data_IF_391497773055
#
_entry.id   IF_391497773055
#
_cell.length_a   1.000
_cell.length_b   1.000
_cell.length_c   1.000
_cell.angle_alpha   90.00
_cell.angle_beta   90.00
_cell.angle_gamma   90.00
#
_symmetry.space_group_name_H-M   'P 1'
#
loop_
_entity.id
_entity.type
_entity.pdbx_description
1 polymer ?
#
# COMPACT_ATOMS: atom_id res chain seq x y z
N UNK A 1 -64.36 4.36 -40.57
CA UNK A 1 -63.38 3.41 -40.80
C UNK A 1 -62.44 2.93 -39.87
N UNK A 2 -62.28 1.64 -40.08
CA UNK A 2 -61.76 1.00 -38.85
C UNK A 2 -60.00 1.14 -39.20
N UNK A 3 -58.96 0.55 -38.19
CA UNK A 3 -57.57 0.73 -38.40
C UNK A 3 -57.52 -1.00 -38.36
N UNK A 4 -57.01 -1.76 -39.23
CA UNK A 4 -56.89 -3.20 -39.46
C UNK A 4 -55.91 -3.47 -38.65
N UNK A 5 -55.81 -4.30 -37.30
CA UNK A 5 -54.52 -5.27 -36.71
C UNK A 5 -54.32 -5.42 -37.89
N UNK A 6 -52.36 -5.89 -37.41
CA UNK A 6 -51.53 -7.16 -38.05
C UNK A 6 -51.26 -7.58 -37.15
N UNK A 7 -51.58 -9.11 -37.37
CA UNK A 7 -51.11 -10.11 -36.14
C UNK A 7 -49.31 -9.97 -36.38
N UNK A 8 -48.98 -10.17 -35.28
CA UNK A 8 -47.63 -11.15 -35.03
C UNK A 8 -47.61 -12.37 -35.66
N UNK A 9 -46.68 -13.04 -35.78
CA UNK A 9 -46.54 -14.53 -36.22
C UNK A 9 -45.82 -14.69 -34.96
N UNK A 10 -45.67 -15.76 -34.25
CA UNK A 10 -45.20 -16.40 -32.87
C UNK A 10 -44.09 -17.85 -34.05
N UNK A 11 -43.08 -17.28 -34.30
CA UNK A 11 -42.08 -18.12 -34.69
C UNK A 11 -42.09 -19.51 -33.15
N UNK A 12 -42.40 -20.50 -34.00
CA UNK A 12 -42.30 -22.00 -32.93
C UNK A 12 -40.53 -22.36 -32.46
N UNK A 13 -40.07 -22.81 -31.93
CA UNK A 13 -39.06 -22.73 -31.79
C UNK A 13 -38.70 -24.25 -31.98
N UNK A 14 -37.57 -25.29 -32.65
CA UNK A 14 -37.61 -26.43 -32.90
C UNK A 14 -37.31 -27.16 -31.32
N UNK A 15 -37.53 -28.38 -31.49
CA UNK A 15 -37.66 -29.55 -30.40
C UNK A 15 -36.28 -29.82 -30.26
N UNK A 16 -35.96 -29.89 -28.73
CA UNK A 16 -34.42 -29.98 -28.25
C UNK A 16 -34.71 -31.78 -28.75
N UNK A 17 -33.88 -32.25 -29.14
CA UNK A 17 -32.47 -33.52 -29.45
C UNK A 17 -32.03 -34.74 -28.00
N UNK A 18 -32.89 -35.50 -27.50
CA UNK A 18 -32.39 -36.31 -26.62
C UNK A 18 -31.14 -37.11 -26.86
N UNK A 19 -29.94 -36.29 -26.12
CA UNK A 19 -29.01 -37.64 -26.71
C UNK A 19 -28.97 -38.76 -26.51
N UNK A 20 -28.43 -39.83 -27.27
CA UNK A 20 -28.11 -41.36 -27.27
C UNK A 20 -27.48 -41.73 -26.07
N UNK A 21 -27.84 -42.88 -25.63
CA UNK A 21 -27.19 -43.71 -24.74
C UNK A 21 -26.02 -43.83 -24.94
N UNK A 22 -24.87 -43.82 -24.01
CA UNK A 22 -23.69 -43.96 -23.95
C UNK A 22 -23.10 -45.67 -24.11
N UNK A 23 -22.89 -46.48 -25.19
CA UNK A 23 -22.12 -47.52 -25.49
C UNK A 23 -20.77 -47.58 -24.12
N UNK A 24 -20.73 -48.58 -23.36
CA UNK A 24 -19.36 -48.83 -22.15
C UNK A 24 -18.11 -49.63 -22.81
N UNK A 25 -18.52 -50.00 -24.20
CA UNK A 25 -17.33 -50.90 -24.23
C UNK A 25 -16.43 -50.72 -25.49
N UNK A 26 -16.34 -49.14 -25.73
CA UNK A 26 -14.72 -48.32 -26.25
C UNK A 26 -13.91 -47.76 -25.00
N UNK A 27 -13.03 -48.42 -25.30
CA UNK A 27 -11.42 -47.23 -24.55
C UNK A 27 -11.85 -46.21 -24.78
N UNK A 28 -11.93 -45.28 -23.55
CA UNK A 28 -11.46 -44.03 -23.21
C UNK A 28 -10.35 -43.33 -24.05
N UNK A 29 -10.36 -42.30 -25.07
CA UNK A 29 -9.59 -41.46 -25.48
C UNK A 29 -8.84 -40.81 -24.17
N UNK A 30 -7.62 -41.04 -23.90
CA UNK A 30 -7.13 -40.29 -22.61
C UNK A 30 -7.31 -38.80 -23.12
N UNK A 31 -7.41 -38.28 -21.94
CA UNK A 31 -7.57 -36.69 -22.18
C UNK A 31 -6.22 -36.48 -22.34
N UNK A 32 -6.13 -34.95 -22.81
CA UNK A 32 -4.79 -34.57 -23.39
C UNK A 32 -4.39 -33.95 -21.61
N UNK A 33 -3.00 -34.06 -21.19
CA UNK A 33 -2.83 -34.17 -20.23
C UNK A 33 -2.49 -32.58 -20.00
N UNK A 34 -2.93 -31.96 -18.71
CA UNK A 34 -2.49 -30.75 -18.47
C UNK A 34 -1.47 -30.07 -18.55
N UNK A 35 -0.90 -29.94 -19.40
CA UNK A 35 0.65 -29.41 -19.17
C UNK A 35 0.01 -28.18 -18.55
N UNK A 36 0.94 -28.51 -17.25
CA UNK A 36 0.61 -27.36 -15.83
C UNK A 36 1.62 -26.87 -16.59
N UNK A 37 1.50 -25.06 -16.90
CA UNK A 37 2.15 -23.92 -16.48
C UNK A 37 2.44 -23.97 -15.14
N UNK A 38 4.25 -23.64 -14.81
CA UNK A 38 4.86 -23.71 -13.54
C UNK A 38 3.63 -22.77 -12.75
N UNK A 39 3.40 -23.04 -11.92
CA UNK A 39 2.69 -21.87 -10.90
C UNK A 39 3.63 -20.96 -10.84
N UNK A 40 3.52 -19.94 -10.98
CA UNK A 40 4.51 -18.82 -10.97
C UNK A 40 4.69 -18.78 -9.09
N UNK A 41 5.83 -18.59 -8.55
CA UNK A 41 5.95 -19.00 -6.97
C UNK A 41 5.45 -17.63 -6.60
N UNK A 42 4.07 -17.57 -5.56
CA UNK A 42 3.75 -16.90 -5.14
C UNK A 42 4.41 -15.48 -4.39
N UNK A 43 4.13 -14.90 -4.84
CA UNK A 43 5.32 -13.64 -4.29
C UNK A 43 5.56 -13.75 -2.85
N UNK A 44 6.31 -13.25 -2.08
CA UNK A 44 6.35 -13.54 -0.68
C UNK A 44 6.14 -12.15 -0.62
N UNK A 45 4.40 -12.15 0.38
CA UNK A 45 4.04 -10.45 0.59
C UNK A 45 4.93 -10.18 2.15
N UNK A 46 4.86 -8.72 1.92
CA UNK A 46 5.49 -8.02 3.17
C UNK A 46 4.27 -8.10 4.22
N UNK A 47 3.23 -8.47 4.01
CA UNK A 47 2.05 -8.25 4.95
C UNK A 47 0.94 -9.19 5.02
N UNK A 48 -0.08 -9.34 5.57
CA UNK A 48 -1.36 -10.15 5.86
C UNK A 48 -2.02 -9.36 6.08
N UNK A 49 -2.89 -9.82 4.50
CA UNK A 49 -4.61 -9.19 4.42
C UNK A 49 -5.19 -10.26 5.35
N UNK A 50 -5.56 -8.99 7.00
CA UNK A 50 -6.36 -9.26 7.88
C UNK A 50 -8.12 -8.67 7.82
N UNK A 51 -8.83 -9.24 7.66
CA UNK A 51 -10.35 -8.98 7.83
C UNK A 51 -10.67 -8.32 9.04
N UNK A 52 -10.50 -6.82 8.71
CA UNK A 52 -11.12 -6.31 9.78
C UNK A 52 -12.18 -5.47 9.80
N UNK A 53 -13.22 -5.71 11.25
CA UNK A 53 -14.60 -4.67 10.52
C UNK A 53 -13.84 -3.29 10.89
N UNK A 54 -14.85 -2.46 9.99
CA UNK A 54 -15.13 -1.02 9.69
C UNK A 54 -15.78 -0.61 11.03
N UNK A 55 -15.31 0.32 11.94
CA UNK A 55 -16.35 1.14 12.73
C UNK A 55 -17.47 1.92 11.94
N UNK A 56 -18.54 2.32 12.42
CA UNK A 56 -19.94 2.93 12.10
C UNK A 56 -18.97 4.63 11.27
N UNK A 57 -18.38 5.06 11.99
CA UNK A 57 -17.48 6.43 11.83
C UNK A 57 -16.29 6.24 10.49
N UNK A 58 -15.75 5.44 10.44
CA UNK A 58 -14.52 4.96 9.53
C UNK A 58 -15.37 4.62 8.37
N UNK A 59 -16.51 3.50 8.02
CA UNK A 59 -17.35 3.67 6.88
C UNK A 59 -18.03 4.62 6.46
N UNK A 60 -18.31 5.57 7.79
CA UNK A 60 -18.93 6.70 7.16
C UNK A 60 -17.69 7.71 6.48
N UNK A 61 -16.63 7.70 7.12
CA UNK A 61 -15.97 8.50 6.31
C UNK A 61 -14.79 8.03 5.13
N UNK A 62 -15.02 6.66 4.92
CA UNK A 62 -14.97 5.94 3.93
C UNK A 62 -15.88 6.64 2.43
N UNK A 63 -17.23 6.42 2.66
CA UNK A 63 -18.35 7.00 2.17
C UNK A 63 -18.31 8.46 1.58
N UNK A 64 -17.87 9.46 2.72
CA UNK A 64 -17.97 10.88 2.47
C UNK A 64 -16.99 11.31 2.08
N UNK A 65 -15.78 10.63 2.70
CA UNK A 65 -14.81 11.77 2.02
C UNK A 65 -13.66 10.80 1.15
N UNK A 66 -13.50 9.68 0.86
CA UNK A 66 -13.30 8.84 0.07
C UNK A 66 -13.14 8.74 -1.02
N UNK A 67 -14.35 9.82 -1.93
CA UNK A 67 -14.55 10.10 -2.47
C UNK A 67 -13.12 11.66 -3.28
N UNK A 68 -12.89 12.12 -2.48
CA UNK A 68 -11.76 13.08 -2.65
C UNK A 68 -10.79 12.66 -2.40
N UNK A 69 -10.27 11.79 -1.14
CA UNK A 69 -9.31 11.61 -0.82
C UNK A 69 -8.64 10.37 -1.10
N UNK A 70 -9.29 9.40 -1.41
CA UNK A 70 -8.68 8.47 -2.20
C UNK A 70 -8.42 8.06 -3.85
N UNK A 71 -7.28 8.25 -4.19
CA UNK A 71 -6.92 7.91 -5.44
C UNK A 71 -6.94 6.17 -5.69
N UNK A 72 -7.67 6.14 -6.86
CA UNK A 72 -7.51 4.99 -7.42
C UNK A 72 -6.08 4.48 -8.08
N UNK A 73 -5.52 2.95 -7.40
CA UNK A 73 -5.16 2.64 -7.71
C UNK A 73 -5.07 2.46 -9.58
N UNK A 74 -3.48 2.85 -10.39
CA UNK A 74 -4.00 2.61 -11.74
C UNK A 74 -2.59 2.65 -12.13
N UNK A 75 -2.06 1.64 -13.62
CA UNK A 75 -0.59 1.78 -14.22
C UNK A 75 -0.48 3.22 -15.19
N UNK A 76 -0.27 4.19 -14.05
CA UNK A 76 -0.48 5.71 -15.07
C UNK A 76 0.45 6.63 -13.71
N UNK A 77 1.42 7.23 -14.08
CA UNK A 77 1.96 8.11 -12.77
C UNK A 77 1.35 9.43 -12.59
N UNK A 78 1.29 9.70 -11.27
CA UNK A 78 0.33 10.92 -10.77
C UNK A 78 1.21 12.06 -11.18
N UNK A 79 0.08 12.48 -11.58
CA UNK A 79 0.64 14.41 -11.80
C UNK A 79 0.29 14.76 -10.39
N UNK A 80 0.94 15.07 -9.40
CA UNK A 80 0.81 15.14 -8.18
C UNK A 80 0.13 16.81 -7.77
N UNK A 81 0.85 17.49 -8.76
CA UNK A 81 0.63 19.13 -8.74
C UNK A 81 -1.10 18.82 -9.27
N UNK A 82 -1.82 18.33 -10.30
CA UNK A 82 -3.11 18.00 -10.25
C UNK A 82 -3.74 17.43 -8.76
N UNK A 83 -3.24 16.60 -8.18
CA UNK A 83 -3.99 15.49 -7.73
C UNK A 83 -3.92 16.44 -6.05
N UNK A 84 -2.85 17.63 -5.59
CA UNK A 84 -2.80 18.45 -4.88
C UNK A 84 -3.76 20.13 -5.07
N UNK A 85 -3.80 19.87 -6.00
CA UNK A 85 -3.66 21.70 -6.44
C UNK A 85 -2.53 22.78 -6.33
N UNK A 86 -1.46 22.34 -6.27
CA UNK A 86 -0.19 22.82 -6.01
C UNK A 86 0.94 22.31 -6.39
N UNK A 87 2.24 23.02 -6.04
CA UNK A 87 3.16 22.69 -6.61
C UNK A 87 3.88 22.46 -5.01
N UNK A 88 4.14 21.34 -4.62
CA UNK A 88 4.76 20.72 -3.13
C UNK A 88 5.96 20.03 -3.26
N UNK A 89 6.55 19.74 -2.12
CA UNK A 89 7.16 18.71 -1.81
C UNK A 89 6.40 17.36 -1.42
N UNK A 90 6.65 16.10 -1.92
CA UNK A 90 5.63 14.89 -1.78
C UNK A 90 6.35 13.98 -1.21
N UNK A 91 6.01 13.76 -0.24
CA UNK A 91 6.04 12.20 0.95
C UNK A 91 5.42 11.57 0.47
N UNK A 92 5.86 9.62 0.72
CA UNK A 92 5.15 8.80 0.39
C UNK A 92 4.96 7.70 1.55
N UNK A 93 3.95 7.62 2.33
CA UNK A 93 4.23 7.10 3.62
C UNK A 93 3.79 5.35 3.58
N UNK A 94 4.44 4.35 3.52
CA UNK A 94 4.28 2.98 3.41
C UNK A 94 3.22 2.28 4.80
N UNK A 95 2.54 2.13 4.58
CA UNK A 95 1.66 1.12 5.85
C UNK A 95 1.49 2.18 6.84
N UNK A 96 0.37 3.15 6.81
CA UNK A 96 0.08 4.05 7.90
C UNK A 96 -0.70 3.28 8.90
N UNK A 97 -1.18 1.94 8.50
CA UNK A 97 -2.13 1.79 9.56
C UNK A 97 -2.77 2.19 9.96
N UNK A 98 -3.67 2.65 11.31
CA UNK A 98 -4.95 3.45 11.58
C UNK A 98 -4.63 5.37 11.23
N UNK A 99 -3.37 5.71 11.11
CA UNK A 99 -2.97 7.01 10.19
C UNK A 99 -3.02 8.29 11.61
N UNK A 100 -3.13 7.59 12.85
CA UNK A 100 -2.86 8.97 13.85
C UNK A 100 -1.61 9.22 13.43
N UNK A 101 -0.36 8.86 13.47
CA UNK A 101 1.27 10.10 13.21
C UNK A 101 0.57 9.96 11.70
N UNK A 102 0.91 9.84 10.77
CA UNK A 102 0.14 10.30 9.46
C UNK A 102 -0.20 11.38 9.39
N UNK A 103 -1.60 11.77 10.40
CA UNK A 103 -2.14 12.78 10.41
C UNK A 103 -1.79 13.94 10.69
N UNK A 104 -1.15 13.56 12.33
CA UNK A 104 -0.11 14.79 12.72
C UNK A 104 0.85 14.63 12.07
N UNK A 105 1.86 14.52 11.56
CA UNK A 105 2.73 14.74 10.28
C UNK A 105 2.39 15.79 9.55
N UNK A 106 1.17 15.43 8.55
CA UNK A 106 0.57 15.88 7.73
C UNK A 106 0.30 17.25 8.18
N UNK A 107 -0.39 17.42 9.59
CA UNK A 107 -0.91 18.89 10.52
C UNK A 107 0.56 19.55 10.54
N UNK A 108 1.74 18.89 10.81
CA UNK A 108 2.95 19.64 11.33
C UNK A 108 3.73 20.22 10.27
N UNK A 109 3.47 19.39 9.01
CA UNK A 109 4.25 20.24 7.79
C UNK A 109 3.32 20.19 6.86
N UNK A 110 2.65 21.75 6.86
CA UNK A 110 1.13 22.26 6.00
C UNK A 110 1.90 22.21 4.33
N UNK A 111 3.35 22.50 4.25
CA UNK A 111 3.83 23.01 2.94
C UNK A 111 4.11 21.42 2.22
N UNK A 112 4.39 20.58 2.67
CA UNK A 112 4.20 19.28 2.90
C UNK A 112 3.24 18.50 2.12
N UNK A 113 3.29 17.53 0.75
CA UNK A 113 1.93 16.72 0.58
C UNK A 113 2.22 15.61 0.76
N UNK A 114 1.29 14.45 1.45
CA UNK A 114 1.58 13.17 1.87
C UNK A 114 0.66 12.48 1.07
N UNK A 115 1.30 11.27 0.45
CA UNK A 115 0.84 10.05 -0.02
C UNK A 115 0.93 9.22 0.81
N UNK A 116 -0.07 8.67 1.40
CA UNK A 116 -0.32 7.49 2.69
C UNK A 116 -0.81 5.74 1.82
N UNK A 117 0.16 5.01 1.62
CA UNK A 117 -0.15 3.70 0.94
C UNK A 117 -0.28 2.89 2.39
N UNK A 118 -1.64 2.00 2.34
CA UNK A 118 -2.09 1.04 2.79
C UNK A 118 -3.04 -0.11 2.54
N UNK A 119 -2.91 -1.53 2.60
CA UNK A 119 -4.09 -2.09 2.26
C UNK A 119 -5.18 -2.70 2.89
N UNK A 120 -5.31 -2.06 4.45
CA UNK A 120 -5.90 -2.63 5.34
C UNK A 120 -7.20 -1.54 5.10
N UNK A 121 -8.38 -1.78 4.81
CA UNK A 121 -9.67 -0.86 4.55
C UNK A 121 -9.86 -0.07 5.91
N UNK A 122 -10.10 -0.76 7.23
CA UNK A 122 -9.97 0.02 8.52
C UNK A 122 -9.35 1.02 8.60
N UNK A 123 -7.84 0.71 8.28
CA UNK A 123 -6.49 1.81 8.67
C UNK A 123 -7.35 3.14 7.85
N UNK A 124 -7.63 2.56 6.42
CA UNK A 124 -8.13 3.54 5.63
C UNK A 124 -9.19 4.78 6.08
N UNK A 125 -9.84 4.03 6.50
CA UNK A 125 -11.27 4.65 7.37
C UNK A 125 -10.98 5.29 8.51
N UNK A 126 -9.67 4.82 9.08
CA UNK A 126 -9.42 5.65 10.26
C UNK A 126 -8.54 6.82 9.88
N UNK A 127 -7.92 6.97 8.67
CA UNK A 127 -6.99 7.82 8.55
C UNK A 127 -8.27 9.38 7.76
N UNK A 128 -8.89 8.53 6.83
CA UNK A 128 -10.13 9.43 6.19
C UNK A 128 -10.42 10.36 8.28
N UNK A 129 -11.24 9.70 8.51
CA UNK A 129 -11.96 10.29 10.04
C UNK A 129 -10.79 11.50 10.20
N UNK A 130 -9.62 10.98 10.65
CA UNK A 130 -8.53 12.12 10.87
C UNK A 130 -7.99 13.34 10.30
N UNK A 131 -8.58 12.83 8.74
CA UNK A 131 -8.27 13.75 7.59
C UNK A 131 -9.72 15.17 7.98
N UNK A 132 -10.79 14.63 8.14
CA UNK A 132 -11.86 15.13 8.23
C UNK A 132 -12.02 16.06 9.52
N UNK A 133 -11.68 15.57 10.67
CA UNK A 133 -11.38 15.69 11.89
C UNK A 133 -10.87 17.41 11.73
N UNK A 134 -9.43 16.75 11.31
CA UNK A 134 -8.14 18.24 11.05
C UNK A 134 -8.21 19.20 10.24
N UNK A 135 -9.35 18.47 9.07
CA UNK A 135 -9.37 19.50 8.15
C UNK A 135 -8.46 19.93 7.53
N UNK A 136 -7.34 18.42 6.86
CA UNK A 136 -6.01 18.62 6.38
C UNK A 136 -6.45 18.56 4.86
N UNK A 137 -5.73 19.10 3.87
CA UNK A 137 -6.03 18.95 2.85
C UNK A 137 -4.48 18.70 2.03
N UNK A 138 -3.71 18.27 2.44
CA UNK A 138 -2.17 18.00 2.05
C UNK A 138 -2.15 16.47 2.39
N UNK A 139 -3.06 15.48 2.22
CA UNK A 139 -3.28 14.11 2.24
C UNK A 139 -4.05 13.34 1.12
N UNK A 140 -3.30 12.43 0.67
CA UNK A 140 -3.80 11.82 -0.18
C UNK A 140 -3.66 10.23 0.17
N UNK A 141 -4.80 9.00 -0.41
CA UNK A 141 -4.59 7.64 0.13
C UNK A 141 -4.50 6.96 -1.18
N UNK A 142 -3.55 5.67 -1.11
CA UNK A 142 -3.90 4.89 -2.31
C UNK A 142 -4.06 3.31 -1.58
N UNK A 143 -5.00 2.76 -1.59
CA UNK A 143 -5.62 1.66 -0.96
C UNK A 143 -4.90 0.24 -1.53
N UNK A 144 -3.70 0.56 -1.62
CA UNK A 144 -2.88 -0.74 -2.93
C UNK A 144 -1.66 -1.33 -2.36
N UNK A 145 -1.03 -2.36 -2.73
CA UNK A 145 0.41 -2.32 -2.49
C UNK A 145 1.05 -1.39 -2.54
N UNK A 146 2.06 -0.83 -1.74
CA UNK A 146 3.02 0.25 -1.72
C UNK A 146 4.20 -0.09 -2.89
N UNK A 147 4.54 -1.62 -3.06
CA UNK A 147 5.77 -1.46 -4.03
C UNK A 147 4.48 -1.55 -5.50
N UNK A 148 4.09 -2.09 -5.60
CA UNK A 148 2.93 -1.37 -7.14
C UNK A 148 2.73 -0.33 -7.20
N UNK A 149 2.44 0.51 -6.12
CA UNK A 149 2.00 2.19 -6.05
C UNK A 149 3.80 2.98 -6.62
N UNK A 150 4.57 2.40 -6.19
CA UNK A 150 6.40 3.09 -6.22
C UNK A 150 6.28 2.69 -7.62
N UNK A 151 5.99 1.53 -8.13
CA UNK A 151 6.55 0.80 -9.53
C UNK A 151 5.71 1.90 -10.78
N UNK A 152 4.81 1.96 -10.51
CA UNK A 152 3.60 2.34 -11.89
C UNK A 152 3.14 3.82 -11.46
N UNK A 153 3.14 4.30 -10.31
CA UNK A 153 2.01 5.57 -9.66
C UNK A 153 3.26 6.75 -9.42
N UNK A 154 4.22 6.34 -9.13
CA UNK A 154 5.45 7.61 -8.28
C UNK A 154 6.43 7.62 -9.71
N UNK A 155 6.42 8.98 -10.03
CA UNK A 155 7.40 9.42 -11.18
C UNK A 155 8.57 9.09 -10.60
N UNK A 156 9.77 9.00 -11.41
CA UNK A 156 11.31 8.67 -10.76
C UNK A 156 11.70 10.15 -10.50
N UNK A 157 12.45 9.92 -9.35
CA UNK A 157 13.47 11.55 -8.91
C UNK A 157 12.02 12.04 -8.40
N UNK A 158 10.64 11.71 -8.06
CA UNK A 158 9.72 12.78 -7.34
C UNK A 158 9.63 12.77 -6.46
N UNK A 159 9.90 12.42 -5.43
CA UNK A 159 9.61 12.32 -3.57
C UNK A 159 10.49 12.69 -3.15
N UNK A 160 10.23 13.97 -2.29
CA UNK A 160 11.16 14.52 -1.14
C UNK A 160 11.28 13.49 0.18
N UNK A 161 10.82 13.08 0.15
CA UNK A 161 11.33 11.28 1.25
C UNK A 161 9.98 10.50 1.45
N UNK A 162 10.47 9.41 2.03
CA UNK A 162 9.40 8.27 2.04
C UNK A 162 9.50 7.84 3.53
N UNK A 163 8.62 7.76 4.11
CA UNK A 163 8.80 7.28 5.75
C UNK A 163 7.77 5.40 5.57
N UNK A 164 8.44 4.65 6.42
CA UNK A 164 8.16 3.42 6.88
C UNK A 164 7.89 3.25 8.17
N UNK A 165 6.91 3.34 9.03
CA UNK A 165 7.04 3.51 10.08
C UNK A 165 6.39 1.69 10.81
N UNK A 166 6.90 1.34 12.09
CA UNK A 166 6.64 0.15 12.68
C UNK A 166 5.92 -0.82 11.62
N UNK A 167 6.99 -1.27 10.50
CA UNK A 167 6.57 -2.34 9.44
C UNK A 167 6.91 -3.72 10.13
N UNK A 168 6.01 -4.59 9.76
CA UNK A 168 6.13 -5.91 10.70
C UNK A 168 7.27 -6.54 11.28
N UNK A 169 7.77 -6.58 12.16
CA UNK A 169 9.56 -7.36 12.10
C UNK A 169 9.16 -8.43 12.34
N UNK A 170 8.19 -9.12 11.63
CA UNK A 170 8.51 -10.94 11.39
C UNK A 170 9.70 -11.76 12.79
N UNK A 171 9.27 -12.08 13.80
CA UNK A 171 10.56 -12.00 14.76
C UNK A 171 10.84 -13.18 14.86
N UNK A 172 10.34 -14.64 14.50
CA UNK A 172 10.75 -15.72 13.84
C UNK A 172 11.92 -15.09 12.59
N UNK A 173 13.35 -16.06 13.15
CA UNK A 173 13.80 -16.22 11.64
C UNK A 173 14.01 -16.65 10.60
N UNK A 174 13.13 -17.68 10.52
CA UNK A 174 12.29 -18.06 8.95
C UNK A 174 11.31 -16.97 8.73
N UNK A 175 10.50 -16.28 9.36
CA UNK A 175 9.90 -15.23 8.34
C UNK A 175 10.89 -14.09 8.08
N UNK A 176 12.35 -13.85 8.48
CA UNK A 176 12.84 -12.47 7.98
C UNK A 176 12.73 -11.90 6.73
N UNK A 177 12.79 -12.77 5.59
CA UNK A 177 12.41 -13.00 4.01
C UNK A 177 11.16 -12.09 4.17
N UNK A 178 10.07 -12.09 5.07
CA UNK A 178 8.96 -11.49 4.84
C UNK A 178 8.97 -9.87 4.56
N UNK A 179 10.36 -9.58 5.56
CA UNK A 179 10.38 -8.37 6.08
C UNK A 179 10.54 -7.13 4.89
N UNK A 180 10.02 -6.26 5.29
CA UNK A 180 9.18 -5.03 3.98
C UNK A 180 10.61 -4.62 3.66
N UNK A 181 11.63 -3.41 4.34
CA UNK A 181 12.47 -3.52 4.08
C UNK A 181 14.02 -4.46 3.96
N UNK A 182 13.82 -4.30 2.52
CA UNK A 182 15.19 -5.13 1.88
C UNK A 182 15.61 -5.02 0.52
N UNK A 183 16.88 -5.08 -0.11
CA UNK A 183 17.61 -4.38 -0.88
C UNK A 183 16.42 -4.26 -1.89
N UNK A 184 15.80 -5.38 -2.62
CA UNK A 184 14.82 -5.21 -3.65
C UNK A 184 14.12 -3.84 -3.41
N UNK A 185 13.45 -3.61 -2.15
CA UNK A 185 12.59 -2.35 -2.38
C UNK A 185 13.64 -1.11 -2.37
N UNK A 186 14.52 -1.06 -1.42
CA UNK A 186 15.70 0.32 -1.27
C UNK A 186 15.76 0.64 -2.75
N UNK A 187 16.25 -0.10 -3.62
CA UNK A 187 16.89 -0.02 -5.22
C UNK A 187 15.34 0.62 -5.56
N UNK A 188 14.32 0.11 -5.28
CA UNK A 188 13.17 0.87 -6.26
C UNK A 188 12.76 2.16 -5.30
N UNK A 189 13.11 2.34 -4.36
CA UNK A 189 12.40 3.85 -3.72
C UNK A 189 13.48 4.73 -3.90
N UNK A 190 15.17 4.39 -4.21
CA UNK A 190 16.34 5.36 -4.12
C UNK A 190 15.66 5.90 -6.33
N UNK A 191 15.01 4.80 -7.06
CA UNK A 191 14.76 5.67 -7.92
C UNK A 191 13.68 6.21 -8.20
N UNK A 192 12.54 6.66 -7.03
CA UNK A 192 11.61 7.65 -7.16
C UNK A 192 12.18 8.92 -5.73
N UNK A 193 12.80 8.73 -5.41
CA UNK A 193 13.68 9.66 -4.68
C UNK A 193 14.49 11.03 -5.64
N UNK A 194 14.19 12.07 -5.21
CA UNK A 194 14.81 13.05 -5.60
C UNK A 194 15.87 13.10 -5.11
N UNK A 195 17.15 14.02 -5.41
CA UNK A 195 18.40 14.14 -5.13
C UNK A 195 17.99 14.33 -3.75
N UNK A 196 18.91 14.48 -2.74
CA UNK A 196 18.32 14.97 -1.66
C UNK A 196 17.25 14.75 -0.54
N UNK A 197 16.84 13.86 -1.56
CA UNK A 197 14.92 12.89 -0.76
C UNK A 197 15.69 12.12 0.38
N UNK A 198 14.97 11.84 1.18
CA UNK A 198 15.22 10.78 2.12
C UNK A 198 14.38 9.55 2.59
N UNK A 199 15.19 8.75 3.20
CA UNK A 199 14.34 7.44 3.86
C UNK A 199 14.01 7.88 5.36
N UNK A 200 13.01 7.51 6.04
CA UNK A 200 13.00 7.60 7.69
C UNK A 200 12.17 6.24 7.97
N UNK A 201 12.56 5.29 8.41
CA UNK A 201 12.00 3.78 8.66
C UNK A 201 12.35 4.48 10.60
N UNK A 202 11.43 3.19 11.49
CA UNK A 202 11.37 3.19 12.67
C UNK A 202 10.88 2.17 13.14
N UNK A 203 11.30 1.56 13.87
CA UNK A 203 11.08 0.04 14.78
C UNK A 203 11.33 -0.03 15.76
N UNK A 204 10.32 -0.96 16.99
CA UNK A 204 10.48 -0.46 18.42
C UNK A 204 11.00 -2.17 18.26
N UNK A 205 11.13 -2.89 17.18
CA UNK A 205 11.98 -4.33 17.10
C UNK A 205 13.86 -4.24 16.98
N UNK A 206 14.35 -4.29 17.65
CA UNK A 206 16.18 -4.18 17.39
C UNK A 206 16.95 -5.06 16.45
N UNK A 207 16.46 -6.08 16.37
CA UNK A 207 17.17 -6.90 15.55
C UNK A 207 16.62 -6.26 13.65
N UNK A 208 15.39 -5.86 14.05
CA UNK A 208 15.13 -5.30 12.27
C UNK A 208 15.81 -4.02 12.75
N UNK A 209 15.85 -3.13 13.59
CA UNK A 209 16.91 -2.19 13.49
C UNK A 209 18.11 -1.71 12.93
N UNK A 210 18.83 -3.66 12.97
CA UNK A 210 19.83 -3.49 12.93
C UNK A 210 19.89 -3.98 11.24
N UNK A 211 19.16 -4.97 10.71
CA UNK A 211 18.71 -5.12 10.03
C UNK A 211 18.50 -3.91 8.73
N UNK A 212 17.62 -2.70 8.81
CA UNK A 212 17.28 -1.86 8.49
C UNK A 212 18.61 -1.09 7.87
N UNK A 213 19.63 -0.84 9.14
CA UNK A 213 20.67 -0.03 9.33
C UNK A 213 21.57 -0.78 8.34
N UNK A 214 21.99 -2.21 7.72
CA UNK A 214 22.53 -2.05 7.28
C UNK A 214 22.14 -2.89 5.75
N UNK A 215 20.73 -2.55 5.43
CA UNK A 215 20.22 -2.98 3.73
C UNK A 215 20.55 -1.21 3.26
N UNK A 216 20.36 -0.40 4.19
CA UNK A 216 19.80 0.76 3.88
C UNK A 216 21.29 1.16 3.88
N UNK A 217 22.51 0.97 4.32
CA UNK A 217 24.16 1.64 4.34
C UNK A 217 24.79 0.75 3.53
N UNK A 218 24.56 -0.08 2.96
CA UNK A 218 25.05 -1.05 2.16
C UNK A 218 24.96 -0.56 0.32
N UNK A 219 23.71 -0.02 0.76
CA UNK A 219 23.59 1.02 -0.98
C UNK A 219 24.38 2.48 -1.19
N UNK A 220 25.30 2.17 -2.18
CA UNK A 220 26.27 3.09 -2.13
C UNK A 220 25.67 5.04 -2.35
N UNK A 221 24.43 4.86 -3.21
CA UNK A 221 23.48 6.35 -3.40
C UNK A 221 23.22 6.35 -2.27
N UNK A 222 23.00 6.24 -1.04
CA UNK A 222 22.41 6.27 0.23
C UNK A 222 23.56 6.96 1.35
N UNK A 223 23.34 8.09 2.07
CA UNK A 223 24.19 8.17 3.30
C UNK A 223 22.98 8.24 4.70
N UNK A 224 24.01 7.47 5.85
CA UNK A 224 23.03 8.02 6.75
C UNK A 224 23.36 9.03 7.19
N UNK A 225 22.41 9.40 7.85
CA UNK A 225 22.30 10.95 8.18
C UNK A 225 22.68 11.03 9.69
N UNK A 226 23.03 10.21 10.53
CA UNK A 226 23.66 10.09 12.19
C UNK A 226 24.85 8.53 11.96
N UNK A 227 25.63 8.67 12.95
CA UNK A 227 26.98 7.37 13.19
C UNK A 227 25.74 6.18 13.93
N UNK A 228 25.03 5.52 12.92
CA UNK A 228 23.81 4.69 13.22
C UNK A 228 22.49 5.02 13.29
N UNK A 229 21.75 5.19 14.52
CA UNK A 229 20.43 5.35 14.67
C UNK A 229 20.45 6.49 14.98
N UNK A 230 19.28 7.27 14.29
CA UNK A 230 18.95 8.57 14.45
C UNK A 230 18.12 9.29 15.24
N UNK A 231 18.39 10.28 16.04
CA UNK A 231 18.09 10.89 17.07
C UNK A 231 16.02 10.89 16.43
N UNK A 232 14.93 10.85 16.97
CA UNK A 232 13.73 11.00 16.48
C UNK A 232 13.67 12.06 15.88
N UNK A 233 13.54 12.22 14.57
CA UNK A 233 12.95 13.87 14.02
C UNK A 233 11.48 14.22 15.03
N UNK A 234 11.85 15.76 14.80
CA UNK A 234 10.62 16.79 15.49
C UNK A 234 9.17 16.13 15.07
N UNK A 235 9.45 15.90 13.48
CA UNK A 235 7.92 15.73 13.18
C UNK A 235 7.41 14.51 13.24
N UNK A 236 8.18 13.62 13.49
CA UNK A 236 7.53 12.18 14.10
C UNK A 236 6.94 12.48 15.22
N UNK A 237 5.62 11.69 15.58
CA UNK A 237 4.76 12.12 16.79
C UNK A 237 5.20 10.70 17.64
N UNK A 238 5.30 10.99 19.13
CA UNK A 238 5.33 9.64 19.54
C UNK A 238 4.14 9.07 19.36
N UNK A 239 3.79 8.17 19.10
CA UNK A 239 3.25 6.74 19.31
C UNK A 239 2.39 6.44 20.71
N UNK A 240 0.90 5.94 20.77
CA UNK A 240 0.45 5.60 21.63
C UNK A 240 1.51 3.97 22.26
N UNK A 241 1.70 3.58 20.86
CA UNK A 241 2.25 2.01 21.22
C UNK A 241 4.01 2.54 21.98
N UNK A 242 4.41 4.04 21.50
CA UNK A 242 5.66 3.74 21.47
C UNK A 242 6.02 4.19 22.97
N UNK A 243 4.73 4.82 23.64
CA UNK A 243 4.51 6.23 24.94
C UNK A 243 4.12 4.60 25.82
N UNK A 244 3.75 3.28 25.51
CA UNK A 244 3.38 2.47 25.83
C UNK A 244 4.79 1.59 26.35
N UNK A 245 5.56 1.21 25.28
CA UNK A 245 6.82 0.60 25.05
C UNK A 245 7.89 1.26 26.05
N UNK A 246 7.48 2.63 25.72
CA UNK A 246 8.85 3.73 26.13
C UNK A 246 8.58 3.35 27.81
N UNK A 247 7.66 3.42 28.60
CA UNK A 247 7.19 2.89 29.56
C UNK A 247 7.29 1.19 30.27
N UNK A 248 7.37 0.77 29.25
CA UNK A 248 8.47 -0.93 29.76
C UNK A 248 9.81 -1.18 29.65
N UNK A 249 10.38 -0.06 29.37
CA UNK A 249 11.72 -0.17 29.05
C UNK A 249 12.23 -0.58 27.46
N UNK A 250 10.92 -0.77 26.39
CA UNK A 250 11.43 -0.73 25.11
C UNK A 250 11.97 -0.04 24.19
N UNK A 251 12.96 0.31 23.60
CA UNK A 251 13.72 1.16 22.91
C UNK A 251 12.94 1.72 21.39
N UNK A 252 12.95 2.48 21.27
CA UNK A 252 12.76 2.90 19.56
C UNK A 252 13.75 3.47 18.61
N UNK A 253 14.20 2.95 17.32
CA UNK A 253 15.02 3.22 16.91
C UNK A 253 14.75 4.06 15.11
N UNK A 254 14.86 5.14 15.39
CA UNK A 254 15.07 5.66 14.03
C UNK A 254 15.96 6.07 12.77
N UNK A 255 16.12 5.50 11.73
CA UNK A 255 16.94 5.56 10.62
C UNK A 255 16.60 6.46 9.84
N UNK A 256 17.60 7.39 9.50
CA UNK A 256 17.09 8.87 8.35
C UNK A 256 18.05 8.25 7.42
N UNK A 257 18.27 8.34 6.19
CA UNK A 257 19.13 8.33 4.86
C UNK A 257 18.77 9.04 4.34
N UNK A 258 19.54 9.69 3.42
CA UNK A 258 19.48 10.82 2.13
C UNK A 258 20.19 10.21 0.83
N UNK A 259 19.15 10.17 -0.27
CA UNK A 259 19.57 10.31 -0.86
C UNK A 259 21.10 11.40 -2.12
N UNK A 260 22.18 10.55 -2.09
CA UNK A 260 22.98 11.52 -2.50
C UNK A 260 22.93 12.75 -4.30
#
# INVERSE_FOLDING_TARGET
PPLQARGHLMRQSPPMSTPAPIDPSLPGEAAPGETGLPEHPRAIRSYVMRAGRTTEGQARALAELGPRFRLPYQDLVLDTQAVFGRQASVVLEIGFGMGDATAKIAQTLPDTDFIGCEVHEPGVGALLKHIGEKGLTNLRIVQHDAVEVLEHMIAPNSLAGVHIFFPDPWHKKRHNKRRLIQAPLVAKLITRLAPGGYIHCATDWEPYAHQILEVLGANPDLVNTATGFAEKPAYRPLTKFENRGLKLGHGVWDLVFKKR
#
